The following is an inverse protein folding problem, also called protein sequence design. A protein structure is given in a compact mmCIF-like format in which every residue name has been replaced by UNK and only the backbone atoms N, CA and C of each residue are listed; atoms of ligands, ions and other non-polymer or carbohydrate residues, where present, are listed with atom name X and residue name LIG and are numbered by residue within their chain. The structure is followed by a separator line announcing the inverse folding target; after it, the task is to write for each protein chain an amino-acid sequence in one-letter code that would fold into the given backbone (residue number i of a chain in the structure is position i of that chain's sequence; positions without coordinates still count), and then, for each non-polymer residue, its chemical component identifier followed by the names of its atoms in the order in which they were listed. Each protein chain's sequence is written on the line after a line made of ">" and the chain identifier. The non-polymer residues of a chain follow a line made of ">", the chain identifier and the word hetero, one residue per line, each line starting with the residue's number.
data_IF_985530239268
#
_entry.id   IF_985530239268
#
_cell.length_a   1.000
_cell.length_b   1.000
_cell.length_c   1.000
_cell.angle_alpha   90.00
_cell.angle_beta   90.00
_cell.angle_gamma   90.00
#
_symmetry.space_group_name_H-M   'P 1'
#
loop_
_entity.id
_entity.type
_entity.pdbx_description
1 polymer ?
#
# COMPACT_ATOMS: atom_id res chain seq x y z
N UNK A 1 0.18 31.82 -19.10
CA UNK A 1 -0.28 30.92 -19.63
C UNK A 1 -0.89 29.51 -18.85
N UNK A 2 -2.38 29.46 -19.54
CA UNK A 2 -2.85 28.43 -18.68
C UNK A 2 -2.75 26.65 -19.18
N UNK A 3 -2.55 26.02 -18.28
CA UNK A 3 -2.28 24.41 -18.88
C UNK A 3 -3.63 24.07 -19.11
N UNK A 4 -3.04 23.64 -20.32
CA UNK A 4 -4.22 22.22 -21.10
C UNK A 4 -4.53 21.55 -20.66
N UNK A 5 -6.15 21.00 -21.36
CA UNK A 5 -7.17 20.27 -20.24
C UNK A 5 -6.04 19.01 -19.93
N UNK A 6 -5.81 18.21 -21.28
CA UNK A 6 -5.22 17.22 -20.89
C UNK A 6 -4.01 17.05 -20.62
N UNK A 7 -3.24 18.41 -20.08
CA UNK A 7 -2.41 18.18 -19.37
C UNK A 7 -2.62 17.99 -17.46
N UNK A 8 -3.73 19.01 -17.60
CA UNK A 8 -4.61 18.45 -16.13
C UNK A 8 -4.66 17.38 -16.04
N UNK A 9 -5.35 16.56 -16.92
CA UNK A 9 -6.07 15.12 -17.18
C UNK A 9 -4.51 13.88 -16.56
N UNK A 10 -3.42 14.55 -16.60
CA UNK A 10 -2.14 13.58 -16.62
C UNK A 10 -2.11 13.57 -15.26
N UNK A 11 -1.78 14.88 -14.70
CA UNK A 11 -1.17 15.40 -13.38
C UNK A 11 -2.58 14.80 -12.34
N UNK A 12 -3.47 15.03 -12.78
CA UNK A 12 -4.62 14.48 -12.19
C UNK A 12 -4.22 12.80 -11.70
N UNK A 13 -3.95 11.73 -12.69
CA UNK A 13 -4.13 10.22 -13.05
C UNK A 13 -2.79 9.69 -12.24
N UNK A 14 -1.89 10.73 -12.47
CA UNK A 14 -0.55 10.87 -11.44
C UNK A 14 -1.04 10.79 -10.26
N UNK A 15 -1.22 12.05 -10.00
CA UNK A 15 -1.87 12.37 -8.33
C UNK A 15 -2.44 10.77 -7.63
N UNK A 16 -3.60 10.27 -8.60
CA UNK A 16 -4.29 8.76 -8.51
C UNK A 16 -3.71 7.38 -8.14
N UNK A 17 -2.45 7.69 -9.21
CA UNK A 17 -1.58 6.60 -8.97
C UNK A 17 -0.88 6.70 -7.63
N UNK A 18 -0.33 8.11 -7.49
CA UNK A 18 0.36 8.26 -6.30
C UNK A 18 -0.16 7.72 -4.99
N UNK A 19 -1.11 8.27 -4.66
CA UNK A 19 -2.55 7.98 -3.92
C UNK A 19 -2.17 6.46 -3.46
N UNK A 20 -3.01 5.82 -4.57
CA UNK A 20 -2.62 4.60 -4.32
C UNK A 20 -1.31 3.20 -4.22
N UNK A 21 -0.21 3.85 -4.81
CA UNK A 21 0.75 3.59 -4.11
C UNK A 21 1.14 3.59 -2.94
N UNK A 22 0.35 4.85 -1.97
CA UNK A 22 0.77 5.02 -0.96
C UNK A 22 0.15 4.32 0.00
N UNK A 23 -1.07 3.89 -0.23
CA UNK A 23 -2.40 3.14 0.19
C UNK A 23 -1.86 1.76 0.14
N UNK A 24 -1.28 1.20 -0.58
CA UNK A 24 -0.75 -0.35 -0.93
C UNK A 24 0.64 -0.14 0.37
N UNK A 25 1.32 0.68 0.24
CA UNK A 25 2.20 0.64 1.42
C UNK A 25 1.68 0.79 2.86
N UNK A 26 0.61 1.31 3.32
CA UNK A 26 -0.51 1.02 4.17
C UNK A 26 -0.68 -0.31 4.38
N UNK A 27 -1.18 -0.75 3.57
CA UNK A 27 -1.91 -2.70 3.74
C UNK A 27 -0.93 -3.07 3.75
N UNK A 28 0.47 -2.98 3.48
CA UNK A 28 1.48 -3.64 3.44
C UNK A 28 2.01 -4.19 4.98
N UNK A 29 2.00 -2.65 5.42
CA UNK A 29 2.00 -2.66 6.74
C UNK A 29 1.22 -3.14 7.93
N UNK A 30 -0.16 -3.11 7.61
CA UNK A 30 -1.18 -3.57 8.13
C UNK A 30 -0.74 -5.13 7.75
N UNK A 31 -0.80 -5.81 6.77
CA UNK A 31 0.03 -7.27 6.56
C UNK A 31 1.08 -7.74 7.67
N UNK A 32 1.86 -7.01 7.67
CA UNK A 32 3.11 -7.45 8.59
C UNK A 32 2.92 -7.22 10.01
N UNK A 33 2.00 -5.75 10.61
CA UNK A 33 1.73 -5.76 11.61
C UNK A 33 0.52 -7.32 11.98
N UNK A 34 -0.68 -7.62 11.45
CA UNK A 34 -1.51 -8.47 11.88
C UNK A 34 -0.60 -9.74 11.99
N UNK A 35 0.80 -10.09 11.40
CA UNK A 35 1.29 -11.30 11.42
C UNK A 35 1.83 -11.31 12.63
N UNK A 36 2.57 -10.01 13.15
CA UNK A 36 3.16 -10.38 14.29
C UNK A 36 2.30 -10.40 15.53
N UNK A 37 0.93 -9.92 15.71
CA UNK A 37 0.13 -10.04 16.66
C UNK A 37 -0.31 -11.45 16.34
N UNK A 38 -0.50 -12.38 15.67
CA UNK A 38 -0.93 -13.75 15.64
C UNK A 38 0.07 -14.36 17.03
N UNK A 39 1.32 -13.55 17.00
CA UNK A 39 2.37 -14.73 17.76
C UNK A 39 2.22 -14.01 19.25
N UNK A 40 1.65 -12.93 19.31
CA UNK A 40 1.68 -11.75 20.67
C UNK A 40 0.50 -12.14 21.46
N UNK A 41 0.14 -12.59 22.47
CA UNK A 41 -1.24 -12.70 23.37
C UNK A 41 -1.42 -11.32 23.95
N UNK A 42 -2.46 -10.42 23.07
CA UNK A 42 -2.44 -9.00 23.68
C UNK A 42 -2.80 -8.97 25.15
N UNK A 43 -3.70 -9.61 25.59
CA UNK A 43 -4.63 -9.69 26.62
C UNK A 43 -3.02 -9.80 27.80
N UNK A 44 -2.11 -10.12 27.74
CA UNK A 44 -1.15 -10.15 28.78
C UNK A 44 -0.03 -9.23 28.44
N UNK A 45 -0.07 -8.35 28.09
CA UNK A 45 1.26 -7.77 27.35
C UNK A 45 2.10 -7.16 28.75
N UNK A 46 3.26 -7.29 28.97
CA UNK A 46 3.94 -6.80 30.22
C UNK A 46 4.38 -5.22 29.51
N UNK A 47 4.77 -4.13 30.37
CA UNK A 47 4.94 -3.41 30.09
C UNK A 47 6.46 -3.37 29.08
N UNK A 48 6.97 -4.12 29.35
CA UNK A 48 8.74 -4.37 28.61
C UNK A 48 8.41 -5.16 27.00
N UNK A 49 7.08 -6.04 27.04
CA UNK A 49 6.38 -6.59 25.45
C UNK A 49 5.52 -5.25 24.59
N UNK A 50 5.17 -4.52 25.69
CA UNK A 50 4.36 -3.38 24.75
C UNK A 50 5.21 -2.03 24.65
N UNK A 51 6.47 -2.18 24.71
CA UNK A 51 7.34 -1.10 24.30
C UNK A 51 8.87 -1.89 22.65
N UNK A 52 8.63 -3.26 23.34
CA UNK A 52 8.93 -3.76 22.09
C UNK A 52 7.73 -3.80 20.95
N UNK A 53 6.76 -3.64 21.27
CA UNK A 53 5.47 -3.99 19.91
C UNK A 53 5.52 -2.62 19.26
N UNK A 54 5.14 -1.43 20.40
CA UNK A 54 5.35 -0.18 19.67
C UNK A 54 6.91 -0.04 18.76
N UNK A 55 8.10 -0.57 19.22
CA UNK A 55 8.99 -0.33 18.68
C UNK A 55 9.00 -0.80 17.16
N UNK A 56 8.26 -2.26 16.91
CA UNK A 56 8.01 -2.47 15.78
C UNK A 56 7.30 -1.76 15.01
N UNK A 57 5.81 -1.46 15.25
CA UNK A 57 4.98 -0.32 15.12
C UNK A 57 5.66 0.60 14.26
N UNK A 58 6.66 1.50 14.91
CA UNK A 58 7.67 2.41 14.81
C UNK A 58 8.36 2.19 13.41
N UNK A 59 8.72 0.71 13.35
CA UNK A 59 10.19 0.18 12.55
C UNK A 59 9.31 0.17 11.40
N UNK A 60 7.97 -0.54 11.28
CA UNK A 60 7.01 -0.93 10.00
C UNK A 60 6.25 0.70 9.41
N UNK A 61 6.20 1.61 10.69
CA UNK A 61 5.76 2.66 9.65
C UNK A 61 6.78 3.56 8.98
N UNK A 62 8.35 3.11 9.69
CA UNK A 62 9.68 3.71 8.47
C UNK A 62 9.70 2.83 7.48
N UNK A 63 9.41 2.14 6.90
CA UNK A 63 9.75 1.03 6.23
C UNK A 63 8.95 1.24 4.61
N UNK A 64 9.85 1.33 4.03
CA UNK A 64 9.06 1.64 2.67
C UNK A 64 8.42 0.16 1.92
N UNK A 65 7.59 0.28 1.49
CA UNK A 65 7.15 -0.84 0.43
C UNK A 65 8.14 -2.05 0.40
N UNK A 66 9.30 -1.74 -0.13
CA UNK A 66 10.06 -3.03 -0.69
C UNK A 66 10.49 -3.27 0.75
N UNK A 67 10.79 -3.11 1.93
CA UNK A 67 11.55 -3.40 2.75
C UNK A 67 10.13 -3.90 3.37
N UNK A 68 9.12 -3.75 3.46
CA UNK A 68 8.03 -4.49 4.37
C UNK A 68 7.75 -5.61 3.62
N UNK A 69 7.62 -5.88 2.16
CA UNK A 69 7.60 -6.68 1.22
C UNK A 69 8.28 -8.18 1.69
N UNK A 70 9.74 -7.47 1.81
CA UNK A 70 10.94 -8.48 1.57
C UNK A 70 10.55 -8.93 3.16
N UNK A 71 10.40 -8.08 4.11
CA UNK A 71 10.01 -8.61 5.39
C UNK A 71 8.60 -9.60 5.54
N UNK A 72 7.36 -9.32 5.07
CA UNK A 72 6.55 -10.28 4.90
C UNK A 72 6.83 -11.75 4.18
N UNK A 73 7.86 -11.79 3.08
CA UNK A 73 8.22 -12.83 2.67
C UNK A 73 9.47 -13.78 3.17
N UNK A 74 9.75 -12.98 4.37
CA UNK A 74 10.29 -13.86 5.21
C UNK A 74 9.75 -14.28 6.27
N UNK A 75 8.64 -13.68 6.51
CA UNK A 75 7.78 -14.82 7.95
C UNK A 75 6.52 -15.40 7.36
N UNK A 76 6.61 -15.41 6.24
CA UNK A 76 5.84 -16.89 5.84
C UNK A 76 5.30 -17.17 4.82
N UNK A 77 5.17 -18.40 4.61
CA UNK A 77 4.52 -18.62 3.26
C UNK A 77 3.49 -18.71 2.47
N UNK A 78 3.45 -17.90 1.24
CA UNK A 78 2.79 -17.14 0.57
C UNK A 78 2.36 -17.83 -0.71
N UNK A 79 1.36 -17.58 -1.03
CA UNK A 79 1.22 -17.93 -2.45
C UNK A 79 1.84 -17.45 -2.84
N UNK A 80 2.61 -17.86 -4.31
CA UNK A 80 3.06 -17.78 -5.15
C UNK A 80 2.35 -16.78 -5.94
N UNK A 81 1.25 -16.82 -6.39
CA UNK A 81 0.68 -15.63 -7.39
C UNK A 81 0.70 -14.35 -6.61
N UNK A 82 0.35 -14.43 -5.11
CA UNK A 82 0.27 -12.83 -4.13
C UNK A 82 1.32 -12.36 -4.55
N UNK A 83 2.23 -13.29 -4.21
CA UNK A 83 3.83 -12.69 -4.08
C UNK A 83 4.40 -11.79 -5.84
N UNK A 84 3.79 -12.54 -6.62
CA UNK A 84 4.20 -11.78 -7.94
C UNK A 84 3.70 -10.83 -8.64
N UNK A 85 2.18 -10.66 -8.19
CA UNK A 85 1.46 -9.11 -8.07
C UNK A 85 1.70 -8.24 -7.63
N UNK A 86 2.30 -8.54 -5.98
CA UNK A 86 2.76 -7.56 -4.94
C UNK A 86 3.64 -6.91 -5.49
N UNK A 87 4.94 -8.01 -6.40
CA UNK A 87 6.47 -7.94 -6.63
C UNK A 87 6.64 -6.54 -8.39
N UNK A 88 5.38 -6.80 -8.92
CA UNK A 88 4.84 -6.44 -9.52
C UNK A 88 4.34 -4.80 -9.76
N UNK A 89 3.55 -5.03 -8.51
CA UNK A 89 3.19 -3.26 -8.09
C UNK A 89 4.26 -2.83 -7.42
N UNK A 90 5.12 -3.47 -6.69
CA UNK A 90 6.47 -2.88 -6.32
C UNK A 90 7.53 -2.14 -6.87
N UNK A 91 7.43 -3.01 -8.46
CA UNK A 91 8.38 -2.53 -9.72
C UNK A 91 7.60 -1.21 -10.07
N UNK A 92 6.33 -1.20 -10.34
CA UNK A 92 5.85 0.15 -11.01
C UNK A 92 5.04 1.32 -10.12
N UNK A 93 5.67 1.16 -8.56
CA UNK A 93 5.49 2.20 -7.92
C UNK A 93 7.20 2.80 -7.92
N UNK A 94 7.88 2.10 -7.90
CA UNK A 94 9.38 2.51 -8.21
C UNK A 94 9.30 3.33 -9.61
N UNK A 95 8.63 2.51 -10.39
CA UNK A 95 9.50 3.33 -12.06
C UNK A 95 8.30 4.40 -11.86
N UNK A 96 7.36 4.89 -11.14
CA UNK A 96 6.35 5.69 -11.16
C UNK A 96 7.20 6.77 -10.58
N UNK A 97 7.26 6.63 -8.90
CA UNK A 97 8.04 7.91 -8.40
C UNK A 97 9.29 8.18 -8.99
N UNK A 98 10.10 7.22 -9.70
CA UNK A 98 11.67 7.42 -9.54
C UNK A 98 11.99 7.92 -11.94
N UNK A 99 10.57 7.20 -12.31
CA UNK A 99 11.39 7.19 -13.39
C UNK A 99 10.05 7.69 -14.50
N UNK A 100 8.73 7.75 -14.31
CA UNK A 100 7.83 8.25 -15.57
C UNK A 100 7.74 9.28 -16.28
N UNK A 101 8.01 10.62 -15.85
CA UNK A 101 8.53 11.61 -15.76
C UNK A 101 8.94 11.67 -16.77
N UNK A 102 10.67 11.00 -16.49
CA UNK A 102 11.88 10.44 -17.16
C UNK A 102 11.96 10.22 -18.51
N UNK A 103 11.37 9.09 -18.18
CA UNK A 103 10.81 7.76 -19.52
C UNK A 103 10.27 8.66 -20.38
N UNK A 104 9.19 9.76 -20.08
CA UNK A 104 8.71 10.49 -21.05
C UNK A 104 8.54 11.98 -21.35
N UNK A 105 9.83 12.08 -21.20
CA UNK A 105 10.24 13.56 -21.46
C UNK A 105 9.76 14.79 -22.56
N UNK A 106 9.77 13.61 -23.19
CA UNK A 106 10.11 14.10 -24.78
C UNK A 106 8.13 14.32 -24.99
N UNK A 107 7.47 13.05 -24.41
CA UNK A 107 6.01 12.88 -24.49
C UNK A 107 5.31 13.79 -24.03
N UNK A 108 5.43 14.42 -23.08
CA UNK A 108 4.97 15.44 -22.57
C UNK A 108 4.59 16.85 -23.16
N UNK A 109 5.44 17.13 -24.11
CA UNK A 109 4.75 17.88 -24.70
C UNK A 109 3.82 18.19 -26.07
N UNK A 110 3.21 16.52 -26.49
CA UNK A 110 2.65 16.01 -27.67
C UNK A 110 1.09 15.57 -26.87
N UNK A 111 0.15 16.20 -27.67
CA UNK A 111 -1.14 15.49 -27.69
C UNK A 111 -1.41 14.08 -27.15
N UNK A 112 -1.06 13.26 -28.34
CA UNK A 112 -0.63 12.25 -28.43
C UNK A 112 0.17 11.42 -27.32
N UNK A 113 1.53 12.04 -26.89
CA UNK A 113 2.12 11.38 -25.78
C UNK A 113 1.25 10.89 -24.59
N UNK A 114 0.79 12.63 -23.96
CA UNK A 114 0.21 12.75 -23.34
C UNK A 114 -1.17 11.86 -22.90
N UNK A 115 -1.84 11.70 -24.05
CA UNK A 115 -2.62 10.60 -23.59
C UNK A 115 -2.49 9.17 -23.30
N UNK A 116 -1.00 8.65 -24.36
CA UNK A 116 -0.51 7.46 -23.76
C UNK A 116 0.06 7.30 -22.66
N UNK A 117 0.79 8.83 -21.96
CA UNK A 117 0.97 8.59 -20.96
C UNK A 117 -0.53 8.70 -19.39
N UNK A 118 -1.38 9.03 -20.01
CA UNK A 118 -2.59 8.76 -19.14
C UNK A 118 -3.06 7.00 -19.15
N UNK A 119 -3.19 6.74 -20.21
CA UNK A 119 -3.33 5.24 -20.11
C UNK A 119 -2.55 4.23 -19.47
N UNK A 120 -1.12 4.38 -19.54
CA UNK A 120 -0.09 4.18 -18.97
C UNK A 120 -0.44 4.09 -17.40
N UNK A 121 -0.48 5.31 -16.85
CA UNK A 121 -0.99 5.43 -15.48
C UNK A 121 -2.45 4.76 -14.77
N UNK A 122 -3.38 5.21 -15.60
CA UNK A 122 -4.40 4.03 -15.59
C UNK A 122 -4.18 2.36 -15.68
N UNK A 123 -3.21 1.93 -16.23
CA UNK A 123 -2.49 0.82 -15.91
C UNK A 123 -1.93 0.41 -14.75
N UNK A 124 -0.88 1.06 -14.37
CA UNK A 124 -0.33 1.09 -13.21
C UNK A 124 -1.34 1.18 -12.02
N UNK A 125 -2.12 2.46 -12.21
CA UNK A 125 -3.35 2.23 -10.94
C UNK A 125 -4.49 0.58 -10.67
N UNK A 126 -4.74 0.25 -11.91
CA UNK A 126 -5.31 -1.35 -11.90
C UNK A 126 -4.47 -2.10 -10.87
N UNK A 127 -3.26 -2.38 -11.55
CA UNK A 127 -1.84 -2.96 -10.61
C UNK A 127 -2.12 -2.69 -9.23
N UNK A 128 -2.08 -1.41 -8.82
CA UNK A 128 -2.11 -1.04 -7.59
C UNK A 128 -3.30 -1.91 -6.29
N UNK A 129 -4.18 -1.48 -7.41
CA UNK A 129 -5.80 -2.06 -6.89
C UNK A 129 -5.68 -3.74 -6.42
N UNK A 130 -5.03 -4.12 -7.65
CA UNK A 130 -4.83 -5.46 -7.50
C UNK A 130 -3.90 -6.25 -6.38
N UNK A 131 -3.20 -5.42 -6.19
CA UNK A 131 -2.08 -5.79 -5.16
C UNK A 131 -2.53 -5.61 -3.74
N UNK A 132 -3.76 -4.39 -3.46
CA UNK A 132 -4.14 -3.62 -2.38
C UNK A 132 -4.92 -4.98 -2.02
N UNK A 133 -6.07 -5.48 -3.29
CA UNK A 133 -7.13 -6.40 -3.12
C UNK A 133 -6.49 -8.03 -2.33
N UNK A 134 -5.47 -7.97 -2.81
CA UNK A 134 -5.28 -9.29 -2.59
C UNK A 134 -4.10 -9.03 -1.17
N UNK A 135 -3.73 -8.21 -0.50
CA UNK A 135 -2.47 -7.80 0.82
C UNK A 135 -4.28 -7.44 1.89
N UNK A 136 -5.12 -6.97 1.30
CA UNK A 136 -6.65 -6.52 2.12
C UNK A 136 -6.69 -8.63 2.54
N UNK A 137 -6.68 -8.82 1.83
CA UNK A 137 -7.34 -10.41 1.99
C UNK A 137 -6.56 -11.13 2.76
N UNK A 138 -5.42 -11.01 3.10
CA UNK A 138 -4.31 -11.95 3.63
C UNK A 138 -4.26 -10.86 4.77
N UNK A 139 -4.61 -9.52 5.11
CA UNK A 139 -4.88 -9.21 6.18
C UNK A 139 -6.31 -9.29 7.06
N UNK A 140 -7.30 -9.39 6.49
CA UNK A 140 -8.34 -10.23 6.75
C UNK A 140 -8.34 -11.22 7.28
N UNK A 141 -7.57 -12.67 6.75
CA UNK A 141 -7.62 -14.00 7.02
C UNK A 141 -6.46 -13.67 8.42
N UNK A 142 -5.17 -12.78 8.47
CA UNK A 142 -4.61 -12.73 9.70
C UNK A 142 -5.44 -12.73 10.62
N UNK A 143 -6.36 -11.56 11.02
CA UNK A 143 -7.10 -11.11 11.94
C UNK A 143 -8.15 -11.83 12.39
N UNK A 144 -8.52 -12.54 11.37
CA UNK A 144 -9.29 -14.08 11.65
C UNK A 144 -8.86 -14.60 12.51
N UNK A 145 -7.54 -15.20 12.07
CA UNK A 145 -6.85 -16.34 12.78
C UNK A 145 -6.81 -16.07 13.87
N UNK A 146 -6.89 -14.85 14.48
CA UNK A 146 -6.04 -13.91 15.49
C UNK A 146 -7.40 -13.59 16.37
N UNK A 147 -8.33 -14.22 15.82
CA UNK A 147 -9.91 -14.14 16.71
C UNK A 147 -10.27 -12.33 16.95
N UNK A 148 -9.68 -11.85 15.75
CA UNK A 148 -9.87 -10.12 15.96
C UNK A 148 -10.81 -9.54 14.86
N UNK A 149 -10.85 -10.35 14.05
CA UNK A 149 -11.36 -9.74 12.85
C UNK A 149 -12.86 -9.16 12.98
N UNK A 150 -13.88 -9.02 13.76
CA UNK A 150 -14.98 -8.66 13.96
C UNK A 150 -14.92 -7.42 15.17
N UNK A 151 -13.79 -7.78 15.53
CA UNK A 151 -13.28 -6.12 16.20
C UNK A 151 -12.45 -5.15 15.78
N UNK A 152 -11.59 -6.01 14.87
CA UNK A 152 -11.19 -5.10 13.45
C UNK A 152 -12.08 -4.14 12.47
N UNK A 153 -13.04 -4.84 12.25
CA UNK A 153 -13.84 -4.35 10.94
C UNK A 153 -15.02 -3.34 12.05
N UNK A 154 -15.07 -3.56 13.54
CA UNK A 154 -15.82 -2.49 13.56
C UNK A 154 -15.32 -0.99 13.89
N UNK A 155 -13.89 -1.27 14.44
CA UNK A 155 -12.78 -0.04 14.41
C UNK A 155 -12.39 0.51 13.02
N UNK A 156 -12.24 -0.24 11.89
CA UNK A 156 -11.93 0.25 11.02
C UNK A 156 -13.36 1.16 10.26
N UNK A 157 -14.64 0.49 10.79
CA UNK A 157 -15.90 1.20 10.33
C UNK A 157 -16.34 2.61 11.15
N UNK A 158 -15.56 2.28 12.32
CA UNK A 158 -16.02 3.52 13.51
C UNK A 158 -15.10 4.81 13.04
N UNK A 159 -14.02 4.39 12.70
CA UNK A 159 -12.70 5.49 12.67
C UNK A 159 -13.28 6.28 10.99
N UNK A 160 -13.68 5.28 10.19
CA UNK A 160 -14.19 5.72 8.84
C UNK A 160 -15.39 6.63 8.56
N UNK A 161 -16.08 6.36 9.60
CA UNK A 161 -17.53 7.23 9.68
C UNK A 161 -17.08 8.22 10.92
N UNK A 162 -16.14 8.45 11.53
CA UNK A 162 -15.78 9.57 12.18
C UNK A 162 -14.70 10.39 11.96
N UNK A 163 -14.32 9.99 10.26
CA UNK A 163 -13.61 10.96 9.62
C UNK A 163 -12.34 11.87 10.06
N UNK A 164 -11.56 10.56 11.40
CA UNK A 164 -10.32 11.35 11.52
C UNK A 164 -9.18 10.58 10.96
N UNK A 165 -8.48 11.77 10.68
CA UNK A 165 -7.03 11.22 10.15
C UNK A 165 -6.30 9.95 11.66
N UNK A 166 -5.54 8.56 11.42
CA UNK A 166 -5.04 7.86 12.06
C UNK A 166 -3.88 8.39 11.57
N UNK A 167 -2.68 8.42 12.60
CA UNK A 167 -1.23 8.64 12.27
C UNK A 167 -0.98 7.25 12.65
N UNK A 168 -0.64 6.58 11.47
CA UNK A 168 -0.48 5.33 11.59
C UNK A 168 0.90 5.70 11.56
#
# INVERSE_FOLDING_TARGET
>A
MSIPADQYELYAEFGIASEKAQVLEVEAGNVALSYLTLFVNTDQICAEEGEMFRKVVDDVNRKTLGTLLQHIKSIGTFDPSILQVVDDALERRNYLTHKFFRTHNFAIFDVAGRKAMVEELRDIQRKFDMAHAMLHGVSETLESLAGRGDAWKALTERLRVAGKKVDI
#
